data_IF_878197553568
#
_entry.id   IF_878197553568
#
_cell.length_a   1.000
_cell.length_b   1.000
_cell.length_c   1.000
_cell.angle_alpha   90.00
_cell.angle_beta   90.00
_cell.angle_gamma   90.00
#
_symmetry.space_group_name_H-M   'P 1'
#
loop_
_entity.id
_entity.type
_entity.pdbx_description
1 polymer ?
#
# COMPACT_ATOMS: atom_id res chain seq x y z
N UNK A 1 23.66 -3.38 20.11
CA UNK A 1 24.51 -2.88 18.84
C UNK A 1 23.98 -4.26 17.92
N UNK A 2 24.66 -5.83 18.09
CA UNK A 2 24.60 -5.91 17.43
C UNK A 2 23.31 -7.48 16.84
N UNK A 3 22.32 -7.07 17.97
CA UNK A 3 21.27 -7.65 18.21
C UNK A 3 20.94 -6.48 16.60
N UNK A 4 20.95 -5.38 16.52
CA UNK A 4 20.02 -4.46 15.59
C UNK A 4 21.19 -4.56 14.08
N UNK A 5 21.92 -4.96 14.14
CA UNK A 5 22.88 -5.54 12.94
C UNK A 5 21.74 -6.36 12.41
N UNK A 6 21.88 -7.33 13.40
CA UNK A 6 21.38 -8.60 12.59
C UNK A 6 20.10 -8.16 12.05
N UNK A 7 19.19 -7.78 13.07
CA UNK A 7 17.84 -7.80 12.82
C UNK A 7 17.70 -6.70 10.98
N UNK A 8 18.62 -5.48 10.80
CA UNK A 8 18.44 -4.68 9.72
C UNK A 8 19.11 -5.60 8.70
N UNK A 9 19.72 -6.82 8.88
CA UNK A 9 20.37 -7.32 7.93
C UNK A 9 19.56 -8.67 7.26
N UNK A 10 18.47 -9.25 7.93
CA UNK A 10 17.77 -9.80 7.97
C UNK A 10 16.67 -9.41 7.28
N UNK A 11 16.60 -7.98 7.46
CA UNK A 11 15.42 -7.28 6.74
C UNK A 11 15.46 -6.84 5.45
N UNK A 12 16.94 -6.77 5.14
CA UNK A 12 17.05 -6.61 3.87
C UNK A 12 17.02 -7.69 2.89
N UNK A 13 17.58 -8.92 3.66
CA UNK A 13 17.94 -10.01 2.74
C UNK A 13 16.14 -10.32 2.39
N UNK A 14 15.14 -10.38 3.24
CA UNK A 14 13.96 -10.22 2.91
C UNK A 14 13.86 -9.04 2.02
N UNK A 15 13.72 -8.00 2.15
CA UNK A 15 13.41 -7.62 0.85
C UNK A 15 13.90 -7.67 -0.22
N UNK A 16 15.05 -8.20 -0.55
CA UNK A 16 15.70 -8.62 -1.87
C UNK A 16 14.91 -9.75 -2.27
N UNK A 17 14.05 -10.44 -1.43
CA UNK A 17 13.27 -11.87 -1.83
C UNK A 17 11.58 -11.10 -2.37
N UNK A 18 12.13 -9.67 -2.72
CA UNK A 18 10.26 -8.83 -3.27
C UNK A 18 9.32 -9.01 -2.58
N UNK A 19 9.49 -9.32 -1.26
CA UNK A 19 8.72 -9.23 0.23
C UNK A 19 7.78 -7.93 0.08
N UNK A 20 6.65 -7.59 0.05
CA UNK A 20 5.99 -6.28 -0.26
C UNK A 20 5.53 -6.09 1.39
N UNK A 21 6.02 -4.71 1.99
CA UNK A 21 5.83 -4.70 3.22
C UNK A 21 4.70 -3.47 3.55
N UNK A 22 3.45 -3.72 2.71
CA UNK A 22 2.53 -3.06 2.36
C UNK A 22 1.41 -3.09 2.49
N UNK A 23 0.12 -2.28 2.70
CA UNK A 23 -1.34 -3.04 3.21
C UNK A 23 -2.26 -1.53 2.78
N UNK A 24 -3.11 -1.99 2.00
CA UNK A 24 -3.84 -1.32 1.71
C UNK A 24 -5.64 -1.44 1.77
N UNK A 25 -5.44 -2.08 2.96
CA UNK A 25 -6.74 -2.29 3.91
C UNK A 25 -7.54 -0.68 4.40
N UNK A 26 -6.65 0.04 4.71
CA UNK A 26 -7.13 1.42 5.16
C UNK A 26 -7.57 1.97 4.22
N UNK A 27 -7.55 1.99 2.53
CA UNK A 27 -7.35 2.30 1.78
C UNK A 27 -9.11 1.63 1.21
N UNK A 28 -9.31 0.59 1.30
CA UNK A 28 -10.62 -0.22 1.34
C UNK A 28 -11.63 0.01 2.45
N UNK A 29 -10.94 0.15 3.70
CA UNK A 29 -12.38 0.61 4.71
C UNK A 29 -12.83 2.19 4.67
N UNK A 30 -11.74 3.16 3.95
CA UNK A 30 -11.99 4.27 3.99
C UNK A 30 -13.27 4.74 2.49
N UNK A 31 -12.76 3.79 1.40
CA UNK A 31 -14.20 3.51 0.35
C UNK A 31 -15.49 3.41 1.13
N UNK A 32 -15.38 2.08 2.10
CA UNK A 32 -16.84 1.47 2.53
C UNK A 32 -17.44 2.59 3.26
N UNK A 33 -16.72 3.32 3.94
CA UNK A 33 -17.22 4.41 4.22
C UNK A 33 -17.62 5.61 4.27
N UNK A 34 -17.25 6.01 2.73
CA UNK A 34 -17.55 6.97 1.82
C UNK A 34 -18.56 6.73 0.79
N UNK A 35 -18.89 4.88 0.64
CA UNK A 35 -19.72 4.18 0.26
C UNK A 35 -19.19 5.21 -1.17
N UNK A 36 -18.09 4.40 -1.60
CA UNK A 36 -17.36 4.86 -3.30
C UNK A 36 -17.16 3.45 -3.13
N UNK A 37 -17.43 3.00 -4.77
CA UNK A 37 -16.74 1.52 -5.31
C UNK A 37 -15.63 1.24 -5.99
N UNK A 38 -14.81 0.48 -5.71
CA UNK A 38 -13.41 0.42 -6.24
C UNK A 38 -13.39 1.08 -7.71
N UNK A 39 -14.68 0.97 -8.39
CA UNK A 39 -14.86 1.33 -9.95
C UNK A 39 -14.74 2.90 -9.65
N UNK A 40 -15.49 3.56 -9.08
CA UNK A 40 -15.60 4.43 -9.18
C UNK A 40 -13.97 5.35 -9.12
N UNK A 41 -13.72 4.70 -7.34
CA UNK A 41 -12.73 5.48 -7.41
C UNK A 41 -11.12 5.69 -8.47
N UNK A 42 -11.13 4.16 -9.41
CA UNK A 42 -10.71 4.07 -10.31
C UNK A 42 -10.73 5.19 -11.69
N UNK A 43 -12.30 5.70 -11.35
CA UNK A 43 -12.59 6.51 -12.65
C UNK A 43 -12.23 7.76 -12.03
N UNK A 44 -12.16 8.00 -11.04
CA UNK A 44 -11.90 9.57 -10.26
C UNK A 44 -10.59 10.20 -10.01
N UNK A 45 -9.96 8.74 -9.90
CA UNK A 45 -8.46 9.10 -9.47
C UNK A 45 -7.89 9.22 -11.32
N UNK A 46 -8.40 8.30 -11.93
CA UNK A 46 -7.90 8.43 -13.46
C UNK A 46 -6.62 7.47 -13.14
N UNK A 47 -6.34 6.30 -12.33
CA UNK A 47 -5.38 5.35 -12.35
C UNK A 47 -6.41 4.38 -13.38
N UNK A 48 -4.66 2.84 -13.94
CA UNK A 48 -4.88 2.47 -14.64
C UNK A 48 -5.76 0.76 -13.80
N UNK A 49 -6.45 0.56 -14.85
CA UNK A 49 -6.86 -0.83 -14.23
C UNK A 49 -5.99 -1.61 -14.24
N UNK A 50 -4.57 -1.85 -14.74
CA UNK A 50 -3.61 -2.86 -14.01
C UNK A 50 -3.11 -2.39 -12.68
N UNK A 51 -3.17 -0.98 -12.48
CA UNK A 51 -2.99 -0.63 -10.99
C UNK A 51 -3.78 -0.82 -9.68
N UNK A 52 -5.41 -0.89 -10.30
CA UNK A 52 -6.00 -0.89 -9.40
C UNK A 52 -5.57 -2.50 -8.87
N UNK A 53 -5.43 -3.21 -9.78
CA UNK A 53 -5.08 -4.93 -9.89
C UNK A 53 -4.00 -4.64 -8.48
N UNK A 54 -2.95 -4.36 -8.75
CA UNK A 54 -1.91 -4.18 -7.96
C UNK A 54 -2.22 -3.54 -6.85
N UNK A 55 -2.85 -2.14 -6.50
CA UNK A 55 -4.02 -2.36 -5.19
C UNK A 55 -4.05 -3.48 -4.44
N UNK A 56 -5.00 -4.24 -5.24
CA UNK A 56 -5.92 -4.99 -4.38
C UNK A 56 -4.97 -6.14 -4.40
N UNK A 57 -3.52 -6.54 -4.78
CA UNK A 57 -2.54 -7.47 -4.47
C UNK A 57 -1.90 -7.22 -3.21
N UNK A 58 -2.04 -5.84 -2.75
CA UNK A 58 -0.99 -4.93 -2.17
C UNK A 58 0.63 -5.02 -2.47
N UNK A 59 0.39 -4.96 -3.64
CA UNK A 59 1.06 -4.65 -4.47
C UNK A 59 1.83 -3.39 -4.68
N UNK A 60 3.21 -2.89 -4.91
CA UNK A 60 3.88 -1.38 -4.84
C UNK A 60 3.19 -1.18 -5.73
N UNK A 61 2.95 0.14 -5.74
CA UNK A 61 2.46 1.43 -6.66
C UNK A 61 3.23 2.92 -6.45
N UNK A 62 3.01 3.82 -7.49
CA UNK A 62 3.98 4.77 -6.97
C UNK A 62 3.30 5.65 -6.38
N UNK A 63 3.97 6.59 -5.45
CA UNK A 63 3.40 8.01 -5.00
C UNK A 63 2.55 8.79 -5.81
N UNK A 64 2.45 9.08 -7.34
CA UNK A 64 1.95 9.69 -8.27
C UNK A 64 0.66 9.11 -7.76
N UNK A 65 0.25 7.67 -8.13
CA UNK A 65 -0.81 7.06 -8.13
C UNK A 65 -1.56 7.16 -6.64
N UNK A 66 -0.80 6.72 -5.41
CA UNK A 66 -1.42 7.46 -4.37
C UNK A 66 -1.78 8.84 -4.46
N UNK A 67 -0.63 9.65 -4.43
CA UNK A 67 -1.38 10.94 -4.44
C UNK A 67 -2.67 11.14 -4.98
N UNK A 68 -2.76 10.67 -6.26
CA UNK A 68 -3.93 10.55 -7.04
C UNK A 68 -5.39 10.20 -6.31
N UNK A 69 -4.78 9.13 -5.63
CA UNK A 69 -6.25 8.43 -4.76
C UNK A 69 -6.12 9.60 -3.53
N UNK A 70 -5.47 10.11 -3.10
CA UNK A 70 -5.81 10.76 -1.95
C UNK A 70 -6.26 12.36 -2.21
N UNK A 71 -6.20 12.91 -2.98
CA UNK A 71 -6.76 13.94 -3.58
C UNK A 71 -8.34 13.95 -4.03
N UNK A 72 -8.37 12.56 -4.43
CA UNK A 72 -10.24 12.14 -4.52
C UNK A 72 -10.75 12.07 -3.65
N UNK A 73 -10.38 11.26 -2.68
CA UNK A 73 -10.34 10.60 -1.16
C UNK A 73 -10.16 11.81 -0.13
N UNK A 74 -9.24 12.94 -0.40
CA UNK A 74 -9.26 14.25 0.26
C UNK A 74 -8.58 13.53 1.64
N UNK A 75 -7.45 12.74 1.62
CA UNK A 75 -7.10 11.99 2.56
C UNK A 75 -5.30 11.74 2.13
N UNK A 76 -5.02 11.80 3.95
CA UNK A 76 -3.02 11.45 3.70
C UNK A 76 -2.92 10.28 3.44
N UNK A 77 -1.63 10.21 2.49
CA UNK A 77 -1.22 8.50 2.42
C UNK A 77 -1.25 7.61 3.72
N UNK A 78 -1.25 8.50 5.14
CA UNK A 78 -1.14 6.88 6.41
C UNK A 78 -2.43 6.70 6.47
N UNK A 79 -3.79 7.47 6.00
CA UNK A 79 -5.01 7.09 5.25
C UNK A 79 -5.34 6.01 4.50
N UNK A 80 -4.10 5.57 3.92
CA UNK A 80 -4.77 4.67 2.75
C UNK A 80 -3.70 3.54 2.44
N UNK A 81 -2.41 3.90 3.30
CA UNK A 81 -1.66 2.98 3.11
C UNK A 81 -0.99 2.60 4.76
N UNK A 82 -0.24 1.05 4.87
CA UNK A 82 0.17 1.12 5.74
C UNK A 82 1.42 -0.24 5.95
N UNK A 83 2.35 0.39 6.68
CA UNK A 83 3.51 -0.77 6.61
C UNK A 83 2.96 -2.07 7.18
N UNK A 84 3.47 -2.86 6.73
CA UNK A 84 3.16 -4.57 7.30
C UNK A 84 4.42 -4.76 7.69
N UNK A 85 4.38 -5.79 8.53
CA UNK A 85 6.05 -6.05 8.30
C UNK A 85 5.55 -7.70 8.31
N UNK A 86 5.84 -8.67 6.98
CA UNK A 86 5.58 -9.77 6.88
C UNK A 86 7.05 -10.47 6.84
N UNK A 87 7.86 -10.11 6.71
CA UNK A 87 8.88 -10.65 6.96
C UNK A 87 9.25 -11.71 8.40
N UNK A 88 8.79 -10.86 8.93
CA UNK A 88 8.90 -11.62 10.34
C UNK A 88 8.88 -12.60 11.17
N UNK A 89 7.27 -13.03 9.51
CA UNK A 89 6.42 -14.06 10.01
C UNK A 89 6.99 -15.37 9.77
N UNK A 90 8.37 -15.97 9.37
CA UNK A 90 8.86 -16.82 9.38
C UNK A 90 9.55 -17.29 10.24
#
# INVERSE_FOLDING_TARGET
MIYLLLTAYKALNRCQEAIMAVSYERLWKLLIDRKISKADLRKASGIAPNTMTKLRRNEEVTLTVLGKICKVLEADYGDIIEYVDKGDEE
#
